data_IF_609905722896
#
_entry.id   IF_609905722896
#
_cell.length_a   1.000
_cell.length_b   1.000
_cell.length_c   1.000
_cell.angle_alpha   90.00
_cell.angle_beta   90.00
_cell.angle_gamma   90.00
#
_symmetry.space_group_name_H-M   'P 1'
#
loop_
_entity.id
_entity.type
_entity.pdbx_description
1 polymer ?
#
# COMPACT_ATOMS: atom_id res chain seq x y z
N UNK A 1 97.81 30.96 -32.19
CA UNK A 1 97.05 31.67 -30.82
C UNK A 1 94.99 30.44 -31.34
N UNK A 2 94.97 30.19 -30.59
CA UNK A 2 93.27 29.57 -30.48
C UNK A 2 93.18 30.80 -29.47
N UNK A 3 91.53 31.29 -29.69
CA UNK A 3 91.21 33.01 -29.32
C UNK A 3 90.22 32.08 -28.16
N UNK A 4 90.49 30.81 -27.98
CA UNK A 4 89.39 30.27 -26.81
C UNK A 4 89.88 29.34 -25.77
N UNK A 5 90.10 29.57 -24.46
CA UNK A 5 90.64 28.97 -23.63
C UNK A 5 89.95 27.33 -22.91
N UNK A 6 90.35 26.48 -23.16
CA UNK A 6 90.09 24.81 -22.74
C UNK A 6 89.21 25.12 -21.96
N UNK A 7 89.60 25.63 -20.83
CA UNK A 7 88.87 26.15 -19.10
C UNK A 7 87.43 26.15 -19.56
N UNK A 8 87.06 27.19 -20.12
CA UNK A 8 86.22 28.23 -20.09
C UNK A 8 85.12 27.25 -21.05
N UNK A 9 85.26 26.43 -22.09
CA UNK A 9 84.45 25.31 -22.79
C UNK A 9 84.14 24.41 -22.07
N UNK A 10 85.26 24.06 -21.45
CA UNK A 10 84.69 22.92 -20.31
C UNK A 10 83.84 23.08 -19.16
N UNK A 11 83.78 24.17 -18.66
CA UNK A 11 82.79 24.90 -17.45
C UNK A 11 81.33 25.36 -18.56
N UNK A 12 81.49 25.82 -19.67
CA UNK A 12 79.93 26.26 -20.72
C UNK A 12 79.65 24.65 -20.85
N UNK A 13 80.52 23.55 -21.49
CA UNK A 13 79.96 22.25 -21.81
C UNK A 13 79.35 21.45 -20.60
N UNK A 14 80.14 21.78 -19.67
CA UNK A 14 79.41 21.43 -17.93
C UNK A 14 78.08 21.94 -17.68
N UNK A 15 77.87 22.91 -17.49
CA UNK A 15 77.00 23.71 -17.41
C UNK A 15 75.51 23.50 -18.66
N UNK A 16 75.86 23.02 -19.89
CA UNK A 16 74.92 22.79 -20.81
C UNK A 16 74.37 21.08 -20.32
N UNK A 17 75.43 20.48 -20.03
CA UNK A 17 75.27 18.81 -19.51
C UNK A 17 74.06 19.13 -18.56
N UNK A 18 74.80 19.76 -17.17
CA UNK A 18 73.23 19.82 -15.95
C UNK A 18 72.37 20.79 -16.55
N UNK A 19 72.26 21.49 -17.41
CA UNK A 19 71.11 22.04 -18.05
C UNK A 19 70.16 20.59 -18.76
N UNK A 20 70.54 20.12 -19.34
CA UNK A 20 70.34 19.41 -20.50
C UNK A 20 69.39 17.72 -19.08
N UNK A 21 70.08 17.21 -18.06
CA UNK A 21 69.96 16.88 -17.53
C UNK A 21 68.44 17.51 -16.46
N UNK A 22 68.79 18.71 -16.17
CA UNK A 22 67.54 18.98 -15.54
C UNK A 22 66.30 19.36 -16.15
N UNK A 23 66.40 19.10 -17.40
CA UNK A 23 65.02 19.81 -18.56
C UNK A 23 64.77 17.99 -18.57
N UNK A 24 64.97 16.86 -18.46
CA UNK A 24 65.27 15.93 -19.02
C UNK A 24 64.47 15.34 -17.24
N UNK A 25 64.77 15.68 -16.17
CA UNK A 25 64.31 15.33 -14.85
C UNK A 25 62.66 15.91 -15.05
N UNK A 26 62.82 17.51 -15.25
CA UNK A 26 61.40 18.82 -15.15
C UNK A 26 60.76 17.78 -16.06
N UNK A 27 60.67 17.20 -17.18
CA UNK A 27 60.16 17.25 -18.37
C UNK A 27 59.79 15.17 -17.82
N UNK A 28 60.09 14.66 -17.73
CA UNK A 28 59.41 13.64 -16.94
C UNK A 28 59.07 13.34 -15.57
N UNK A 29 58.89 14.58 -15.06
CA UNK A 29 57.91 14.49 -13.95
C UNK A 29 56.84 15.40 -14.36
N UNK A 30 56.64 17.03 -15.39
CA UNK A 30 55.49 17.09 -15.40
C UNK A 30 54.95 15.97 -16.40
N UNK A 31 55.44 14.98 -16.88
CA UNK A 31 54.72 13.80 -17.68
C UNK A 31 53.80 12.93 -16.96
N UNK A 32 54.92 12.28 -15.51
CA UNK A 32 54.08 11.67 -14.93
C UNK A 32 53.07 12.51 -13.99
N UNK A 33 53.00 13.55 -13.80
CA UNK A 33 52.07 14.99 -12.90
C UNK A 33 50.76 14.58 -14.26
N UNK A 34 51.12 14.95 -15.35
CA UNK A 34 50.10 14.69 -16.26
C UNK A 34 49.56 13.46 -16.99
N UNK A 35 49.83 12.14 -16.71
CA UNK A 35 49.70 10.98 -16.47
C UNK A 35 48.77 10.85 -15.12
N UNK A 36 49.01 11.37 -14.40
CA UNK A 36 48.28 11.22 -12.89
C UNK A 36 47.39 11.82 -13.07
N UNK A 37 47.52 12.97 -13.46
CA UNK A 37 45.66 13.80 -13.36
C UNK A 37 45.05 13.16 -14.64
N UNK A 38 45.40 12.79 -15.85
CA UNK A 38 44.53 12.25 -16.93
C UNK A 38 43.92 10.73 -16.23
N UNK A 39 44.46 10.36 -15.22
CA UNK A 39 44.01 8.89 -14.78
C UNK A 39 42.76 9.52 -13.44
N UNK A 40 43.22 10.24 -12.94
CA UNK A 40 42.36 10.96 -12.06
C UNK A 40 41.18 11.47 -12.76
N UNK A 41 40.59 11.83 -13.69
CA UNK A 41 40.54 12.55 -14.65
C UNK A 41 39.10 11.73 -15.28
N UNK A 42 39.59 10.18 -16.19
CA UNK A 42 39.15 8.91 -16.32
C UNK A 42 38.10 8.19 -15.58
N UNK A 43 38.93 8.14 -14.21
CA UNK A 43 38.15 7.39 -12.99
C UNK A 43 36.68 8.17 -12.71
N UNK A 44 37.21 9.27 -12.54
CA UNK A 44 35.70 9.74 -12.30
C UNK A 44 34.93 10.51 -12.98
N UNK A 45 35.40 10.11 -14.72
CA UNK A 45 34.23 10.26 -15.99
C UNK A 45 33.95 8.73 -15.75
N UNK A 46 34.20 7.95 -15.38
CA UNK A 46 33.55 6.89 -15.47
C UNK A 46 32.67 6.21 -14.09
N UNK A 47 32.82 6.96 -13.24
CA UNK A 47 32.11 6.94 -11.72
C UNK A 47 31.27 7.51 -12.30
N UNK A 48 30.96 8.77 -12.59
CA UNK A 48 29.97 9.80 -13.52
C UNK A 48 29.13 9.05 -14.41
N UNK A 49 29.71 7.99 -15.38
CA UNK A 49 28.79 7.30 -16.94
C UNK A 49 28.01 6.49 -15.71
N UNK A 50 28.39 5.22 -14.20
CA UNK A 50 28.33 4.27 -13.99
C UNK A 50 26.90 5.25 -12.97
N UNK A 51 26.96 6.93 -12.19
CA UNK A 51 26.01 6.87 -11.07
C UNK A 51 25.14 7.87 -12.20
N UNK A 52 25.43 7.96 -13.33
CA UNK A 52 24.01 8.22 -14.32
C UNK A 52 23.39 7.46 -15.06
N UNK A 53 23.57 6.38 -15.18
CA UNK A 53 23.52 5.22 -16.11
C UNK A 53 22.11 4.43 -14.56
N UNK A 54 23.07 4.58 -13.09
CA UNK A 54 22.29 3.69 -12.26
C UNK A 54 20.89 5.20 -12.07
N UNK A 55 21.20 6.79 -12.04
CA UNK A 55 20.10 7.48 -12.30
C UNK A 55 19.06 7.53 -12.86
N UNK A 56 19.35 6.86 -14.69
CA UNK A 56 18.60 7.12 -15.88
C UNK A 56 17.48 5.34 -15.43
N UNK A 57 18.46 4.50 -15.11
CA UNK A 57 17.25 3.28 -14.42
C UNK A 57 16.63 3.71 -13.15
N UNK A 58 16.57 4.10 -12.72
CA UNK A 58 15.86 4.53 -10.99
C UNK A 58 14.74 5.44 -11.93
N UNK A 59 14.76 6.31 -12.26
CA UNK A 59 13.83 7.12 -12.90
C UNK A 59 12.88 6.60 -14.10
N UNK A 60 13.36 5.80 -14.76
CA UNK A 60 12.98 4.74 -15.59
C UNK A 60 11.87 4.17 -15.03
N UNK A 61 11.95 3.23 -13.97
CA UNK A 61 11.59 2.28 -12.82
C UNK A 61 10.52 3.62 -12.67
N UNK A 62 10.44 4.47 -11.95
CA UNK A 62 9.66 5.55 -11.15
C UNK A 62 8.72 5.89 -12.21
N UNK A 63 9.38 5.86 -13.92
CA UNK A 63 8.02 6.52 -14.31
C UNK A 63 7.10 5.58 -14.78
N UNK A 64 7.30 4.20 -14.41
CA UNK A 64 6.59 2.84 -14.89
C UNK A 64 5.93 2.73 -13.91
N UNK A 65 6.31 2.75 -12.60
CA UNK A 65 5.66 3.07 -11.36
C UNK A 65 4.45 3.81 -11.12
N UNK A 66 4.57 5.06 -11.57
CA UNK A 66 3.72 6.47 -11.40
C UNK A 66 2.83 6.21 -12.83
N UNK A 67 3.16 5.55 -13.76
CA UNK A 67 1.87 5.14 -14.67
C UNK A 67 0.83 4.35 -13.77
N UNK A 68 1.11 2.75 -13.25
CA UNK A 68 1.02 1.84 -12.84
C UNK A 68 0.17 2.89 -11.72
N UNK A 69 0.00 3.89 -10.79
CA UNK A 69 -0.47 3.95 -10.47
C UNK A 69 -1.54 5.53 -10.87
N UNK A 70 -1.02 5.89 -12.21
CA UNK A 70 -2.41 7.22 -12.78
C UNK A 70 -3.42 6.24 -13.05
N UNK A 71 -3.07 4.95 -13.61
CA UNK A 71 -4.26 3.97 -14.52
C UNK A 71 -5.13 3.33 -13.04
N UNK A 72 -4.43 2.85 -12.22
CA UNK A 72 -5.16 2.43 -11.03
C UNK A 72 -6.25 3.77 -10.43
N UNK A 73 -5.68 4.66 -10.15
CA UNK A 73 -6.50 5.95 -9.66
C UNK A 73 -7.75 6.41 -10.53
N UNK A 74 -7.32 6.16 -11.98
CA UNK A 74 -8.29 6.74 -13.09
C UNK A 74 -9.42 5.60 -13.16
N UNK A 75 -9.42 4.42 -12.51
CA UNK A 75 -9.84 3.21 -12.26
C UNK A 75 -10.79 3.55 -11.10
N UNK A 76 -10.24 3.82 -10.21
CA UNK A 76 -10.97 4.10 -8.80
C UNK A 76 -12.15 5.36 -8.92
N UNK A 77 -11.19 6.42 -9.38
CA UNK A 77 -12.09 7.38 -9.61
C UNK A 77 -13.38 7.26 -10.46
N UNK A 78 -13.37 6.10 -11.73
CA UNK A 78 -14.18 5.74 -12.61
C UNK A 78 -15.49 4.98 -11.85
N UNK A 79 -14.96 4.51 -10.72
CA UNK A 79 -15.71 3.17 -10.21
C UNK A 79 -16.72 4.21 -8.86
N UNK A 80 -15.91 5.55 -8.41
CA UNK A 80 -16.21 6.37 -7.64
C UNK A 80 -18.03 7.13 -8.09
N UNK A 81 -17.95 7.81 -9.35
CA UNK A 81 -18.76 8.28 -10.58
C UNK A 81 -19.87 7.02 -10.58
N UNK A 82 -19.21 6.02 -10.69
CA UNK A 82 -20.60 5.22 -11.02
C UNK A 82 -21.33 4.62 -9.73
N UNK A 83 -20.38 4.65 -8.50
CA UNK A 83 -21.56 4.45 -7.16
C UNK A 83 -21.91 5.50 -6.90
N UNK A 84 -21.65 6.78 -6.86
CA UNK A 84 -22.33 7.98 -7.07
C UNK A 84 -23.71 8.06 -7.83
N UNK A 85 -23.62 7.26 -8.81
CA UNK A 85 -25.04 7.32 -9.77
C UNK A 85 -25.92 6.52 -9.30
N UNK A 86 -25.35 5.50 -9.42
CA UNK A 86 -26.13 4.26 -8.50
C UNK A 86 -26.47 4.47 -6.60
N UNK A 87 -25.54 4.94 -5.87
CA UNK A 87 -26.84 6.09 -5.03
C UNK A 87 -27.51 6.55 -5.06
N UNK A 88 -27.53 7.72 -6.23
CA UNK A 88 -28.64 8.04 -6.24
C UNK A 88 -29.83 7.62 -6.92
N UNK A 89 -29.15 6.92 -7.81
CA UNK A 89 -30.63 5.92 -8.25
C UNK A 89 -31.63 5.14 -7.34
N UNK A 90 -30.83 4.94 -6.27
CA UNK A 90 -30.87 3.71 -5.33
C UNK A 90 -32.01 4.74 -4.36
N UNK A 91 -31.50 6.08 -3.95
CA UNK A 91 -32.56 6.91 -3.14
C UNK A 91 -33.68 7.43 -3.63
N UNK A 92 -33.43 8.03 -5.24
CA UNK A 92 -35.00 7.76 -6.05
C UNK A 92 -35.88 6.78 -5.75
N UNK A 93 -35.45 5.73 -6.03
CA UNK A 93 -36.58 4.22 -5.65
C UNK A 93 -36.72 4.29 -4.30
N UNK A 94 -36.11 4.22 -3.52
CA UNK A 94 -36.10 3.92 -2.02
C UNK A 94 -37.49 5.45 -1.76
N UNK A 95 -36.99 6.64 -2.08
CA UNK A 95 -37.84 7.56 -1.85
C UNK A 95 -39.17 7.25 -2.45
N UNK A 96 -39.23 6.50 -3.92
CA UNK A 96 -40.63 6.49 -4.23
C UNK A 96 -41.27 5.52 -3.41
N UNK A 97 -40.52 4.44 -3.07
CA UNK A 97 -41.42 3.34 -1.88
C UNK A 97 -41.47 3.79 -1.02
N UNK A 98 -40.89 5.17 -0.19
CA UNK A 98 -41.93 5.34 0.73
C UNK A 98 -42.98 6.39 1.03
N UNK A 99 -43.25 7.73 -0.43
CA UNK A 99 -44.43 7.94 -1.02
C UNK A 99 -45.09 6.97 -1.18
N UNK A 100 -44.88 5.30 -1.83
CA UNK A 100 -45.91 4.83 -1.85
C UNK A 100 -46.83 4.08 -0.59
N UNK A 101 -45.61 3.97 0.72
CA UNK A 101 -46.02 3.31 1.94
C UNK A 101 -46.91 4.31 2.52
N UNK A 102 -46.64 5.64 2.48
CA UNK A 102 -47.32 6.71 3.03
C UNK A 102 -48.77 6.59 2.58
N UNK A 103 -48.73 6.95 1.16
CA UNK A 103 -50.26 6.47 0.46
C UNK A 103 -51.23 5.43 1.08
N UNK A 104 -50.38 4.17 1.16
CA UNK A 104 -50.87 2.82 1.33
C UNK A 104 -51.31 3.49 2.73
N UNK A 105 -50.29 3.93 4.06
CA UNK A 105 -50.85 4.21 5.07
C UNK A 105 -52.25 5.13 5.25
N UNK A 106 -52.12 6.26 4.39
CA UNK A 106 -53.56 7.25 4.73
C UNK A 106 -54.86 6.34 4.13
N UNK A 107 -54.64 5.67 3.28
CA UNK A 107 -55.87 4.53 2.13
C UNK A 107 -56.26 3.73 3.14
N UNK A 108 -55.49 3.36 4.38
CA UNK A 108 -55.99 1.85 5.35
C UNK A 108 -56.39 3.43 6.53
N UNK A 109 -56.08 4.34 6.97
CA UNK A 109 -56.42 4.71 7.86
C UNK A 109 -58.10 5.54 7.63
N UNK A 110 -58.12 5.67 6.14
CA UNK A 110 -59.36 6.21 6.18
C UNK A 110 -60.50 5.11 5.50
N UNK A 111 -59.84 3.88 5.40
CA UNK A 111 -60.86 2.71 5.31
C UNK A 111 -61.34 2.81 6.95
N UNK A 112 -60.48 2.29 7.72
CA UNK A 112 -60.75 2.00 8.86
C UNK A 112 -61.44 3.30 9.86
N UNK A 113 -61.68 4.35 9.20
CA UNK A 113 -62.40 5.24 9.71
C UNK A 113 -63.64 5.07 9.22
N UNK A 114 -64.12 4.54 7.90
CA UNK A 114 -65.09 4.33 7.41
C UNK A 114 -65.94 2.62 7.99
N UNK A 115 -64.95 1.77 8.66
CA UNK A 115 -64.93 0.82 8.97
C UNK A 115 -65.93 0.97 10.77
N UNK A 116 -65.11 2.11 11.06
CA UNK A 116 -65.51 2.06 12.88
C UNK A 116 -67.14 3.30 12.66
N UNK A 117 -67.18 4.35 11.84
CA UNK A 117 -68.70 4.80 11.24
C UNK A 117 -69.87 3.70 11.02
N UNK A 118 -69.06 2.52 10.15
CA UNK A 118 -70.19 1.55 10.17
C UNK A 118 -70.35 0.21 11.16
N UNK A 119 -69.16 0.21 12.01
CA UNK A 119 -69.73 -0.03 13.61
C UNK A 119 -70.36 1.02 14.40
N UNK A 120 -70.62 1.84 14.41
CA UNK A 120 -71.15 2.65 15.22
C UNK A 120 -72.72 2.61 14.64
N UNK A 121 -73.02 2.87 13.29
CA UNK A 121 -74.62 2.84 12.55
C UNK A 121 -74.89 1.52 13.15
N UNK A 122 -73.89 0.22 13.51
CA UNK A 122 -74.13 -0.88 13.50
C UNK A 122 -74.66 -1.13 15.09
N UNK A 123 -74.18 -0.50 15.97
CA UNK A 123 -74.77 -0.05 17.45
C UNK A 123 -75.91 0.62 17.31
N UNK A 124 -76.15 1.15 16.66
CA UNK A 124 -76.87 2.11 17.07
C UNK A 124 -78.39 1.42 16.59
N UNK A 125 -78.56 0.39 15.02
CA UNK A 125 -79.39 0.11 14.54
C UNK A 125 -79.69 -1.46 15.77
N UNK A 126 -78.72 -1.86 16.21
CA UNK A 126 -78.62 -2.85 18.01
C UNK A 126 -80.13 -2.46 18.36
N UNK A 127 -79.43 -1.06 19.26
CA UNK A 127 -80.07 -0.61 19.85
C UNK A 127 -81.58 -0.31 19.50
N UNK A 128 -81.77 0.08 18.71
CA UNK A 128 -83.05 0.28 17.75
C UNK A 128 -84.10 -0.73 17.58
N UNK A 129 -83.33 -1.76 17.33
CA UNK A 129 -84.24 -2.93 17.42
C UNK A 129 -84.48 -3.55 18.63
N UNK A 130 -83.32 -3.87 19.90
CA UNK A 130 -83.86 -3.93 20.80
C UNK A 130 -84.63 -3.36 21.41
N UNK A 131 -85.11 -1.95 21.25
CA UNK A 131 -85.95 -1.17 21.64
C UNK A 131 -87.39 -1.38 21.02
N UNK A 132 -87.37 -1.91 19.72
CA UNK A 132 -88.62 -2.26 19.23
C UNK A 132 -89.08 -3.39 19.79
N UNK A 133 -88.00 -4.32 19.96
CA UNK A 133 -88.42 -5.58 20.24
C UNK A 133 -89.43 -5.52 21.65
N UNK A 134 -88.59 -5.18 22.76
CA UNK A 134 -89.04 -4.54 24.44
C UNK A 134 -90.61 -3.78 24.13
N UNK A 135 -90.52 -3.19 23.07
CA UNK A 135 -92.17 -2.53 23.09
C UNK A 135 -92.96 -3.75 22.44
N UNK A 136 -93.03 -4.57 21.14
CA UNK A 136 -93.43 -5.13 20.77
C UNK A 136 -93.51 -6.72 22.50
N UNK A 137 -92.92 -6.99 23.22
CA UNK A 137 -93.03 -7.92 24.15
C UNK A 137 -94.62 -6.94 25.25
N UNK A 138 -94.20 -5.60 25.23
CA UNK A 138 -95.19 -4.75 25.95
C UNK A 138 -96.77 -5.10 25.27
N UNK A 139 -96.17 -4.77 24.12
CA UNK A 139 -97.35 -4.98 23.33
C UNK A 139 -98.41 -6.05 23.59
N UNK A 140 -97.67 -7.67 23.14
CA UNK A 140 -98.37 -8.76 23.34
C UNK A 140 -98.54 -9.24 24.77
N UNK A 141 -98.25 -8.66 25.74
CA UNK A 141 -98.52 -8.78 27.23
C UNK A 141 -99.69 -7.67 27.74
N UNK A 142 -99.81 -6.54 27.00
CA UNK A 142 -101.15 -5.75 27.01
C UNK A 142 -102.43 -6.70 26.32
N UNK A 143 -102.24 -7.44 24.62
CA UNK A 143 -102.77 -7.73 24.18
C UNK A 143 -103.38 -8.97 24.82
N UNK A 144 -102.84 -9.54 25.55
CA UNK A 144 -102.79 -10.96 26.37
C UNK A 144 -103.38 -10.52 27.34
N UNK A 145 -103.45 -9.67 28.09
CA UNK A 145 -104.44 -9.14 29.10
C UNK A 145 -105.60 -8.61 28.71
N UNK A 146 -106.01 -7.85 27.53
CA UNK A 146 -107.30 -7.49 27.27
C UNK A 146 -107.67 -8.72 26.78
N UNK A 147 -107.23 -9.88 26.10
CA UNK A 147 -108.02 -10.94 25.74
C UNK A 147 -108.40 -11.59 27.13
N UNK A 148 -107.50 -11.61 28.12
CA UNK A 148 -108.51 -12.46 29.44
C UNK A 148 -109.31 -11.44 30.21
N UNK A 149 -109.45 -10.34 29.88
CA UNK A 149 -110.59 -9.45 30.52
C UNK A 149 -111.67 -9.56 29.43
N UNK A 150 -111.98 -9.71 27.93
CA UNK A 150 -112.78 -10.12 27.52
C UNK A 150 -113.45 -11.26 27.55
N UNK A 151 -112.18 -12.47 27.29
CA UNK A 151 -112.87 -13.72 28.21
C UNK A 151 -113.80 -13.87 29.17
N UNK A 152 -113.44 -13.03 30.46
CA UNK A 152 -113.52 -12.83 31.50
C UNK A 152 -115.23 -11.94 31.37
N UNK A 153 -115.29 -10.66 30.83
CA UNK A 153 -116.30 -10.21 30.12
C UNK A 153 -117.73 -11.21 29.43
N UNK A 154 -116.96 -11.81 28.66
CA UNK A 154 -118.03 -13.08 27.64
C UNK A 154 -118.63 -14.34 28.71
N UNK A 155 -117.53 -14.68 29.17
CA UNK A 155 -118.04 -15.75 30.70
C UNK A 155 -118.85 -15.40 31.15
N UNK A 156 -119.02 -14.19 32.25
CA UNK A 156 -119.99 -13.29 32.90
C UNK A 156 -121.19 -13.08 31.93
N UNK A 157 -121.36 -12.87 30.67
CA UNK A 157 -122.74 -12.45 30.05
C UNK A 157 -123.09 -13.81 29.73
N UNK A 158 -122.34 -15.15 29.34
CA UNK A 158 -123.02 -15.85 28.83
C UNK A 158 -123.80 -16.81 30.59
N UNK A 159 -122.87 -16.78 31.54
CA UNK A 159 -123.63 -16.80 33.10
C UNK A 159 -124.95 -16.21 33.64
N UNK A 160 -124.99 -15.05 33.16
CA UNK A 160 -126.15 -14.14 32.80
C UNK A 160 -127.75 -14.51 32.60
N UNK A 161 -127.90 -15.20 33.73
CA UNK A 161 -129.86 -15.66 33.30
C UNK A 161 -130.46 -14.46 33.14
N UNK A 162 -130.42 -13.13 33.09
CA UNK A 162 -131.21 -11.89 32.56
C UNK A 162 -130.92 -11.36 31.52
N UNK A 163 -129.45 -11.80 31.10
CA UNK A 163 -128.96 -11.06 29.61
C UNK A 163 -129.56 -12.11 28.32
N UNK A 164 -130.16 -11.93 27.40
CA UNK A 164 -130.51 -12.73 26.35
C UNK A 164 -129.49 -12.39 24.62
N UNK A 165 -128.24 -11.39 24.90
CA UNK A 165 -127.46 -10.82 23.58
C UNK A 165 -126.19 -10.81 24.07
N UNK A 166 -125.01 -11.23 24.01
CA UNK A 166 -123.70 -11.51 24.36
C UNK A 166 -122.72 -11.00 22.93
N UNK A 167 -123.65 -10.69 22.09
CA UNK A 167 -122.55 -10.56 20.99
C UNK A 167 -121.76 -9.93 21.12
N UNK A 168 -122.21 -8.60 21.61
CA UNK A 168 -120.92 -7.43 21.76
C UNK A 168 -119.90 -7.74 22.78
N UNK A 169 -119.87 -8.28 23.45
CA UNK A 169 -118.88 -9.59 24.01
C UNK A 169 -118.17 -10.27 23.66
N UNK A 170 -118.36 -11.10 22.46
CA UNK A 170 -118.32 -12.69 21.65
C UNK A 170 -117.16 -11.59 20.35
N UNK A 171 -117.59 -10.79 19.90
CA UNK A 171 -117.29 -9.70 19.30
C UNK A 171 -115.75 -8.90 19.97
N UNK A 172 -115.84 -8.56 21.14
CA UNK A 172 -114.79 -8.07 21.86
C UNK A 172 -113.50 -9.08 21.89
N UNK A 173 -114.01 -10.31 22.42
CA UNK A 173 -113.37 -11.40 22.72
C UNK A 173 -112.37 -11.42 21.08
N UNK A 174 -113.18 -12.16 20.24
CA UNK A 174 -112.55 -12.49 18.81
C UNK A 174 -111.94 -10.85 18.48
N UNK A 175 -111.98 -9.89 18.54
CA UNK A 175 -111.01 -8.47 18.40
C UNK A 175 -110.08 -8.52 19.13
N UNK A 176 -109.95 -9.00 20.28
CA UNK A 176 -108.87 -9.26 21.67
C UNK A 176 -108.06 -10.68 21.17
N UNK A 177 -108.49 -11.62 20.84
CA UNK A 177 -107.90 -12.74 20.02
C UNK A 177 -107.52 -12.19 18.91
N UNK A 178 -107.79 -11.44 17.78
CA UNK A 178 -106.67 -11.27 16.65
C UNK A 178 -106.24 -10.23 16.95
N UNK A 179 -105.99 -9.12 18.27
CA UNK A 179 -104.46 -8.68 18.79
C UNK A 179 -103.58 -9.38 19.02
N UNK A 180 -104.13 -10.28 19.91
CA UNK A 180 -102.66 -10.96 20.32
C UNK A 180 -101.86 -11.40 19.33
N UNK A 181 -102.55 -12.05 18.25
CA UNK A 181 -102.03 -12.70 16.79
C UNK A 181 -101.27 -11.92 16.19
N UNK A 182 -101.63 -10.69 15.91
CA UNK A 182 -100.84 -9.71 15.71
C UNK A 182 -99.74 -9.30 16.47
N UNK A 183 -100.10 -9.08 17.72
CA UNK A 183 -98.84 -9.00 18.66
C UNK A 183 -97.65 -9.68 18.76
N UNK A 184 -98.18 -10.93 18.51
CA UNK A 184 -97.07 -11.78 18.55
C UNK A 184 -96.70 -12.35 16.91
N UNK A 185 -96.63 -11.65 16.03
CA UNK A 185 -96.68 -11.42 15.02
C UNK A 185 -95.37 -10.26 14.65
N UNK A 186 -95.98 -8.92 14.88
CA UNK A 186 -94.97 -8.14 15.32
C UNK A 186 -93.60 -8.30 16.34
N UNK A 187 -93.93 -9.01 17.09
CA UNK A 187 -92.74 -9.48 18.30
C UNK A 187 -91.75 -10.26 17.67
N UNK A 188 -92.17 -11.58 16.74
CA UNK A 188 -91.91 -12.32 15.61
C UNK A 188 -90.30 -11.61 14.77
N UNK A 189 -91.16 -10.56 14.21
CA UNK A 189 -90.61 -9.60 13.57
C UNK A 189 -89.55 -8.94 14.14
N UNK A 190 -90.02 -8.35 15.18
CA UNK A 190 -88.99 -7.74 15.98
C UNK A 190 -87.79 -8.72 16.34
N UNK A 191 -88.32 -9.61 16.35
CA UNK A 191 -87.24 -10.78 16.89
C UNK A 191 -85.83 -11.03 15.50
N UNK A 192 -86.77 -11.06 14.58
CA UNK A 192 -85.52 -11.32 13.32
C UNK A 192 -84.86 -10.28 13.08
N UNK A 193 -85.49 -8.92 13.20
CA UNK A 193 -84.80 -7.67 13.16
C UNK A 193 -83.45 -7.63 14.47
N UNK A 194 -83.19 -7.63 15.15
CA UNK A 194 -82.43 -8.09 16.28
C UNK A 194 -81.51 -8.66 16.04
N UNK A 195 -81.72 -10.04 15.55
CA UNK A 195 -80.90 -11.52 14.74
C UNK A 195 -80.29 -10.58 13.59
N UNK A 196 -80.75 -10.09 12.91
CA UNK A 196 -79.92 -9.29 11.89
C UNK A 196 -79.40 -8.15 12.15
N UNK A 197 -79.43 -7.31 12.94
CA UNK A 197 -78.74 -6.06 13.04
C UNK A 197 -77.46 -6.69 14.20
N UNK A 198 -77.80 -7.84 15.17
CA UNK A 198 -76.58 -8.31 15.62
C UNK A 198 -75.77 -8.68 14.81
N UNK A 199 -76.18 -10.04 13.81
CA UNK A 199 -74.95 -9.93 12.92
C UNK A 199 -74.71 -9.17 11.86
N UNK A 200 -75.13 -8.11 11.63
CA UNK A 200 -74.42 -6.96 10.76
C UNK A 200 -73.07 -5.92 12.04
N UNK A 201 -73.36 -6.28 13.31
CA UNK A 201 -72.96 -5.37 14.17
C UNK A 201 -71.26 -6.50 14.03
N UNK A 202 -71.56 -7.60 14.23
CA UNK A 202 -70.12 -8.61 13.85
C UNK A 202 -69.36 -8.40 13.13
N UNK A 203 -70.46 -8.69 11.71
CA UNK A 203 -69.27 -8.14 10.31
C UNK A 203 -68.56 -7.08 10.47
N UNK A 204 -69.37 -5.68 11.22
CA UNK A 204 -68.77 -4.34 11.39
C UNK A 204 -67.76 -4.68 12.12
N UNK A 205 -67.72 -5.00 13.54
CA UNK A 205 -66.02 -5.73 14.24
C UNK A 205 -65.14 -6.24 13.23
N UNK A 206 -66.15 -6.76 12.77
CA UNK A 206 -64.64 -8.20 12.27
C UNK A 206 -64.19 -7.13 11.17
N UNK A 207 -64.22 -6.39 9.84
CA UNK A 207 -64.23 -5.46 9.59
C UNK A 207 -63.38 -4.52 9.95
N UNK A 208 -63.18 -3.90 11.46
CA UNK A 208 -62.90 -3.02 11.98
C UNK A 208 -61.50 -3.87 12.38
N UNK A 209 -61.56 -5.15 12.60
CA UNK A 209 -60.29 -5.86 13.09
C UNK A 209 -59.46 -5.82 11.80
N UNK A 210 -59.90 -6.15 11.03
CA UNK A 210 -59.52 -6.44 9.85
C UNK A 210 -58.46 -4.89 9.28
N UNK A 211 -59.15 -3.94 8.76
CA UNK A 211 -58.95 -2.53 8.91
C UNK A 211 -57.62 -2.22 10.11
N UNK A 212 -57.54 -2.15 10.79
CA UNK A 212 -56.56 -2.12 12.03
C UNK A 212 -55.10 -2.67 12.36
N UNK A 213 -55.55 -4.36 11.46
CA UNK A 213 -54.21 -5.13 11.22
C UNK A 213 -53.31 -4.48 10.11
N UNK A 214 -54.37 -3.64 8.89
CA UNK A 214 -53.65 -3.61 7.78
C UNK A 214 -53.20 -2.13 7.76
N UNK A 215 -53.46 -1.13 8.85
CA UNK A 215 -52.63 -0.14 9.13
C UNK A 215 -51.24 -0.16 9.75
N UNK A 216 -51.41 -1.40 11.08
CA UNK A 216 -50.45 -1.70 11.47
C UNK A 216 -49.46 -2.21 10.68
N UNK A 217 -49.99 -3.06 9.70
CA UNK A 217 -48.96 -3.44 8.44
C UNK A 217 -48.08 -2.08 7.56
N UNK A 218 -48.92 -1.25 7.23
CA UNK A 218 -48.56 0.02 6.41
C UNK A 218 -47.75 0.68 7.66
N UNK A 219 -47.86 1.06 8.54
CA UNK A 219 -47.04 1.49 9.24
C UNK A 219 -46.10 1.46 9.68
N UNK A 220 -45.71 -0.07 9.97
CA UNK A 220 -44.37 -0.90 9.47
C UNK A 220 -43.31 -0.63 8.35
N UNK A 221 -44.05 -0.60 7.39
CA UNK A 221 -43.93 -0.24 5.84
C UNK A 221 -43.38 0.86 5.57
N UNK A 222 -44.12 2.03 5.84
CA UNK A 222 -43.21 3.41 6.02
C UNK A 222 -42.26 3.18 7.05
N UNK A 223 -42.19 2.87 8.22
CA UNK A 223 -40.81 2.97 9.16
C UNK A 223 -39.96 2.02 8.06
N UNK A 224 -39.98 1.47 8.05
CA UNK A 224 -38.51 0.27 6.97
C UNK A 224 -38.72 1.26 5.94
N UNK A 225 -39.64 1.93 5.40
CA UNK A 225 -38.92 2.62 4.42
C UNK A 225 -38.26 3.80 4.68
N UNK A 226 -38.58 4.52 5.67
CA UNK A 226 -37.69 5.31 6.25
C UNK A 226 -36.47 5.42 6.87
N UNK A 227 -36.39 4.13 7.29
CA UNK A 227 -34.64 3.76 7.58
C UNK A 227 -33.98 2.93 6.25
N UNK A 228 -34.77 3.04 5.47
CA UNK A 228 -34.08 3.08 3.97
C UNK A 228 -33.49 4.12 3.12
N UNK A 229 -34.50 5.07 3.37
CA UNK A 229 -34.26 6.48 2.93
C UNK A 229 -32.55 6.55 3.62
N UNK A 230 -32.47 6.65 4.91
CA UNK A 230 -31.75 6.84 6.06
C UNK A 230 -30.46 5.95 5.22
N UNK A 231 -30.35 5.12 5.24
CA UNK A 231 -29.19 3.92 4.56
C UNK A 231 -29.14 4.37 3.30
N UNK A 232 -29.64 4.67 2.62
CA UNK A 232 -29.54 5.35 0.80
C UNK A 232 -28.56 6.85 1.04
N UNK A 233 -29.18 7.54 1.64
CA UNK A 233 -28.65 8.39 1.69
C UNK A 233 -26.97 8.46 2.87
N UNK A 234 -26.75 7.68 3.30
CA UNK A 234 -25.23 7.59 3.78
C UNK A 234 -24.72 6.93 3.12
N UNK A 235 -25.47 6.06 2.13
CA UNK A 235 -24.67 5.30 0.93
C UNK A 235 -23.62 6.44 0.28
N UNK A 236 -24.99 7.34 -0.11
CA UNK A 236 -24.78 8.49 -1.22
C UNK A 236 -23.86 9.43 -0.27
N UNK A 237 -23.79 9.41 0.55
CA UNK A 237 -22.66 10.63 0.95
C UNK A 237 -21.06 9.73 1.55
N UNK A 238 -21.31 8.48 1.61
CA UNK A 238 -19.77 7.99 1.51
C UNK A 238 -19.51 7.30 0.22
N UNK A 239 -19.87 7.69 -0.57
CA UNK A 239 -19.43 7.49 -2.28
C UNK A 239 -18.94 9.07 -2.63
N UNK A 240 -19.32 9.87 -2.04
CA UNK A 240 -19.39 11.13 -2.38
C UNK A 240 -17.69 11.53 -1.82
N UNK A 241 -17.37 11.03 -0.50
CA UNK A 241 -16.58 11.24 0.11
C UNK A 241 -15.59 10.48 -0.65
N UNK A 242 -15.38 9.29 -0.68
CA UNK A 242 -14.99 8.50 -1.40
C UNK A 242 -14.72 8.76 -3.21
N UNK A 243 -15.07 9.70 -3.60
CA UNK A 243 -14.85 10.20 -4.94
C UNK A 243 -14.02 11.84 -4.51
N UNK A 244 -14.11 12.50 -3.39
CA UNK A 244 -13.50 13.51 -3.08
C UNK A 244 -11.93 12.91 -2.64
N UNK A 245 -12.01 11.67 -1.85
CA UNK A 245 -10.63 10.97 -1.73
C UNK A 245 -9.84 10.54 -3.37
N UNK A 246 -10.63 10.04 -4.26
CA UNK A 246 -10.50 9.55 -5.51
C UNK A 246 -9.76 10.36 -5.98
N UNK A 247 -10.43 11.74 -5.95
CA UNK A 247 -10.19 12.93 -6.81
C UNK A 247 -8.65 13.64 -6.01
N UNK A 248 -8.81 13.31 -4.73
CA UNK A 248 -6.91 13.87 -4.03
C UNK A 248 -6.20 13.02 -4.47
N UNK A 249 -5.97 11.68 -4.47
CA UNK A 249 -5.52 10.83 -5.07
C UNK A 249 -4.77 10.90 -6.64
N UNK A 250 -6.03 11.83 -7.16
CA UNK A 250 -5.72 11.68 -9.00
C UNK A 250 -4.63 13.03 -8.79
N UNK A 251 -4.63 14.12 -8.16
CA UNK A 251 -4.13 15.07 -8.45
C UNK A 251 -2.24 14.38 -7.36
N UNK A 252 -2.36 13.96 -6.63
CA UNK A 252 -0.92 13.40 -6.19
C UNK A 252 -0.43 12.74 -7.52
N UNK A 253 -1.04 11.69 -8.22
CA UNK A 253 -0.75 10.66 -8.81
C UNK A 253 0.16 11.58 -10.43
N UNK A 254 -1.14 12.80 -10.54
CA UNK A 254 -0.30 13.43 -11.64
C UNK A 254 0.43 14.72 -11.08
N UNK A 255 1.17 15.24 -9.45
CA UNK A 255 2.13 16.04 -9.42
C UNK A 255 3.30 14.81 -9.57
N UNK A 256 3.03 13.39 -9.02
CA UNK A 256 4.26 12.66 -8.82
C UNK A 256 4.74 12.53 -10.88
N UNK A 257 3.73 12.47 -11.67
CA UNK A 257 3.81 12.28 -13.16
C UNK A 257 4.73 13.54 -13.49
N UNK A 258 4.70 14.86 -13.14
CA UNK A 258 5.43 15.52 -13.40
C UNK A 258 6.44 15.80 -12.73
N UNK A 259 6.39 15.45 -11.77
CA UNK A 259 8.44 15.56 -10.80
C UNK A 259 8.73 14.26 -11.61
N UNK A 260 8.31 13.12 -11.82
CA UNK A 260 9.07 11.92 -12.57
C UNK A 260 9.90 12.65 -13.97
N UNK A 261 8.67 13.25 -15.06
CA UNK A 261 9.39 13.70 -15.79
C UNK A 261 10.39 14.78 -16.07
N UNK A 262 10.33 15.85 -14.52
CA UNK A 262 11.28 17.13 -14.40
C UNK A 262 12.56 16.07 -14.00
N UNK A 263 12.54 14.88 -13.58
CA UNK A 263 13.62 14.05 -12.97
C UNK A 263 14.52 13.28 -14.43
N UNK A 264 13.57 12.87 -14.95
CA UNK A 264 14.20 12.36 -16.04
C UNK A 264 14.92 13.37 -17.33
N UNK A 265 14.24 14.39 -17.17
CA UNK A 265 14.77 16.14 -18.28
C UNK A 265 16.16 16.13 -17.41
N UNK A 266 15.98 16.13 -16.19
CA UNK A 266 17.39 16.08 -15.61
C UNK A 266 18.75 15.52 -15.64
N UNK A 267 17.98 13.94 -15.69
CA UNK A 267 19.01 12.73 -15.96
C UNK A 267 19.74 12.86 -17.27
N UNK A 268 18.55 13.08 -18.80
CA UNK A 268 19.18 13.45 -19.54
C UNK A 268 20.16 14.84 -19.99
N UNK A 269 19.86 15.94 -19.27
CA UNK A 269 21.06 16.96 -19.07
C UNK A 269 22.59 16.26 -18.63
N UNK A 270 22.37 15.55 -17.35
CA UNK A 270 23.23 14.87 -16.72
C UNK A 270 24.29 13.89 -18.06
N UNK A 271 23.51 12.89 -18.55
CA UNK A 271 24.48 12.18 -19.96
C UNK A 271 24.85 13.24 -20.69
N UNK A 272 24.51 14.13 -20.91
CA UNK A 272 24.75 15.05 -21.92
C UNK A 272 25.54 15.54 -21.51
N UNK A 273 26.17 16.14 -20.34
CA UNK A 273 27.69 16.01 -19.36
C UNK A 273 28.13 15.74 -19.38
N UNK A 274 27.88 14.43 -18.86
CA UNK A 274 29.18 13.73 -18.82
C UNK A 274 29.43 12.59 -20.38
N UNK A 275 28.83 12.64 -20.83
CA UNK A 275 29.33 12.15 -22.76
C UNK A 275 30.11 13.15 -22.96
N UNK A 276 30.06 14.68 -22.59
CA UNK A 276 31.04 16.02 -23.13
C UNK A 276 32.52 15.22 -22.37
N UNK A 277 32.41 15.12 -20.72
CA UNK A 277 33.57 14.81 -20.08
C UNK A 277 34.08 13.85 -20.59
N UNK A 278 33.44 12.29 -20.90
CA UNK A 278 34.12 11.58 -21.82
C UNK A 278 34.99 11.69 -23.06
N UNK A 279 34.72 12.64 -24.01
CA UNK A 279 35.24 13.38 -25.15
C UNK A 279 36.31 14.23 -24.53
N UNK A 280 36.40 15.49 -23.65
CA UNK A 280 37.56 15.67 -23.29
C UNK A 280 38.29 14.72 -22.52
N UNK A 281 38.21 13.84 -21.71
CA UNK A 281 39.35 12.83 -21.12
C UNK A 281 39.32 12.33 -22.56
N UNK A 282 38.81 11.41 -23.46
CA UNK A 282 39.14 11.03 -24.61
C UNK A 282 40.49 12.07 -25.45
N UNK A 283 40.21 13.40 -25.44
CA UNK A 283 40.60 13.87 -26.26
C UNK A 283 42.33 14.01 -25.70
N UNK A 284 42.22 14.74 -24.37
CA UNK A 284 43.44 14.36 -23.24
C UNK A 284 43.94 13.44 -23.19
N UNK A 285 44.07 12.44 -23.29
CA UNK A 285 44.41 11.00 -23.28
C UNK A 285 45.14 10.78 -24.80
N UNK A 286 44.36 11.11 -26.07
CA UNK A 286 45.38 11.55 -27.45
C UNK A 286 46.78 12.35 -26.95
N UNK A 287 46.46 13.74 -26.35
CA UNK A 287 47.39 14.51 -26.36
C UNK A 287 48.39 13.99 -25.18
N UNK A 288 48.32 13.34 -24.10
CA UNK A 288 49.07 13.04 -23.16
C UNK A 288 49.97 11.58 -23.69
N UNK A 289 49.48 10.66 -24.79
CA UNK A 289 50.16 9.80 -25.64
C UNK A 289 51.34 10.45 -26.58
N UNK A 290 50.67 11.56 -27.22
CA UNK A 290 51.69 12.44 -28.59
C UNK A 290 52.45 12.74 -27.31
N UNK A 291 52.05 13.29 -26.22
CA UNK A 291 53.70 14.29 -25.33
C UNK A 291 54.14 12.97 -24.83
N UNK A 292 54.02 11.72 -24.85
CA UNK A 292 55.11 10.76 -24.34
C UNK A 292 56.28 10.41 -25.15
N UNK A 293 55.68 10.63 -26.47
CA UNK A 293 56.21 10.11 -27.39
C UNK A 293 56.93 11.55 -28.04
N UNK A 294 56.70 12.25 -27.98
CA UNK A 294 57.96 13.19 -27.41
C UNK A 294 58.49 13.66 -26.77
N UNK A 295 57.98 13.46 -25.76
CA UNK A 295 59.37 13.24 -24.37
C UNK A 295 60.38 11.92 -24.35
N UNK A 296 60.05 10.87 -24.56
CA UNK A 296 61.02 10.13 -24.86
C UNK A 296 61.91 10.05 -26.49
N UNK A 297 61.45 10.88 -27.30
CA UNK A 297 62.28 11.65 -27.80
C UNK A 297 63.21 12.40 -27.90
N UNK A 298 62.62 13.43 -27.17
CA UNK A 298 63.84 14.73 -26.50
C UNK A 298 64.71 13.92 -25.21
N UNK A 299 63.82 12.88 -24.87
CA UNK A 299 65.26 11.86 -24.11
C UNK A 299 65.99 11.26 -24.57
N UNK A 300 66.07 10.77 -25.71
CA UNK A 300 66.93 10.23 -26.23
C UNK A 300 67.79 10.94 -27.48
N UNK A 301 67.41 11.98 -27.37
CA UNK A 301 68.11 12.93 -27.98
C UNK A 301 68.99 13.75 -26.78
N UNK A 302 68.75 14.04 -25.50
CA UNK A 302 69.12 14.45 -24.51
C UNK A 302 69.95 13.42 -24.15
N UNK A 303 69.88 11.94 -24.19
CA UNK A 303 70.79 11.16 -23.34
C UNK A 303 72.23 11.19 -24.46
N UNK A 304 72.04 10.65 -25.94
CA UNK A 304 72.98 11.50 -27.30
C UNK A 304 73.88 12.57 -26.91
N UNK A 305 73.13 13.92 -26.52
CA UNK A 305 73.73 15.25 -26.88
C UNK A 305 74.76 15.15 -25.14
N UNK A 306 74.12 14.22 -24.32
CA UNK A 306 75.23 14.16 -22.81
C UNK A 306 76.20 13.36 -23.18
N UNK A 307 75.90 12.42 -24.02
CA UNK A 307 77.08 11.70 -23.99
C UNK A 307 78.59 12.07 -25.37
N UNK A 308 77.83 13.16 -26.38
CA UNK A 308 78.67 13.83 -26.89
C UNK A 308 79.47 14.77 -26.07
N UNK A 309 78.69 15.43 -25.38
CA UNK A 309 79.01 16.66 -24.36
C UNK A 309 80.36 15.82 -23.09
N UNK A 310 79.94 14.63 -23.00
CA UNK A 310 81.09 14.07 -22.01
C UNK A 310 81.87 13.63 -22.76
N UNK A 311 81.97 13.26 -23.76
CA UNK A 311 83.37 12.93 -24.93
C UNK A 311 83.81 14.15 -25.32
N UNK A 312 83.30 14.90 -25.49
CA UNK A 312 84.06 16.48 -26.16
C UNK A 312 84.93 17.04 -24.60
N UNK A 313 83.70 17.63 -23.44
CA UNK A 313 84.95 17.31 -22.21
C UNK A 313 85.84 16.96 -21.79
N UNK A 314 85.50 15.23 -22.06
CA UNK A 314 86.77 14.20 -21.93
C UNK A 314 88.18 14.21 -22.35
N UNK A 315 88.08 15.09 -24.03
CA UNK A 315 88.50 15.80 -24.75
C UNK A 315 89.51 16.75 -25.06
N UNK A 316 88.61 17.79 -24.04
CA UNK A 316 89.51 19.14 -23.81
C UNK A 316 89.99 18.86 -22.56
N UNK A 317 89.44 17.92 -21.85
CA UNK A 317 90.16 17.75 -20.52
C UNK A 317 91.69 17.12 -20.45
N UNK A 318 91.63 15.84 -21.50
CA UNK A 318 93.07 15.08 -22.11
C UNK A 318 93.84 16.36 -22.86
N UNK A 319 93.27 17.61 -23.99
CA UNK A 319 93.73 18.17 -24.47
C UNK A 319 94.76 19.22 -23.39
N UNK A 320 93.83 19.94 -22.24
CA UNK A 320 94.33 20.30 -20.95
C UNK A 320 95.53 19.88 -20.30
N UNK A 321 95.53 18.63 -20.03
CA UNK A 321 95.96 18.06 -19.81
C UNK A 321 97.50 17.02 -20.23
N UNK A 322 97.64 17.35 -21.68
CA UNK A 322 98.66 16.95 -22.64
C UNK A 322 99.37 18.23 -22.37
N UNK A 323 99.30 18.83 -21.65
CA UNK A 323 100.17 20.60 -21.61
C UNK A 323 101.00 20.17 -20.53
N UNK A 324 100.51 19.45 -19.31
CA UNK A 324 100.92 19.08 -17.95
C UNK A 324 101.49 17.96 -17.60
N UNK A 325 101.08 17.22 -18.22
CA UNK A 325 101.98 15.44 -17.92
C UNK A 325 103.08 15.30 -18.60
N UNK A 326 104.42 15.70 -18.12
CA UNK A 326 105.59 15.49 -17.86
C UNK A 326 106.26 15.70 -16.55
N UNK A 327 105.35 14.99 -15.58
CA UNK A 327 105.53 14.35 -14.28
C UNK A 327 105.15 13.52 -13.80
N UNK A 328 105.43 12.46 -13.29
CA UNK A 328 105.49 11.57 -11.84
C UNK A 328 104.04 10.96 -11.75
N UNK A 329 103.98 10.05 -12.05
CA UNK A 329 104.25 8.27 -11.19
C UNK A 329 103.66 8.63 -10.05
N UNK A 330 102.96 6.95 -9.63
CA UNK A 330 102.81 6.06 -8.72
C UNK A 330 101.56 6.58 -7.55
N UNK A 331 100.45 5.02 -7.47
CA UNK A 331 99.83 4.38 -6.55
C UNK A 331 97.97 4.66 -6.26
N UNK A 332 97.84 4.43 -5.56
CA UNK A 332 97.81 2.92 -4.67
C UNK A 332 96.05 2.21 -4.92
N UNK A 333 96.14 0.94 -4.82
CA UNK A 333 95.16 0.18 -4.46
C UNK A 333 93.79 0.50 -3.92
N UNK A 334 92.69 -0.61 -4.17
CA UNK A 334 92.21 -1.05 -2.91
C UNK A 334 90.60 -1.29 -2.77
N UNK A 335 90.08 -2.40 -3.21
CA UNK A 335 89.03 -3.05 -1.88
C UNK A 335 87.55 -2.40 -2.41
N UNK A 336 86.56 -2.92 -2.19
CA UNK A 336 86.10 -4.14 -1.52
C UNK A 336 84.54 -4.68 -1.87
N UNK A 337 83.98 -5.91 -2.49
CA UNK A 337 82.83 -6.79 -1.14
C UNK A 337 81.52 -6.13 -1.32
N UNK A 338 80.44 -6.96 -1.80
CA UNK A 338 80.38 -7.97 -1.83
C UNK A 338 79.10 -8.66 -1.70
N UNK A 339 78.32 -9.89 -2.36
CA UNK A 339 77.46 -10.91 -1.70
C UNK A 339 75.96 -10.37 -2.36
N UNK A 340 75.24 -11.10 -2.21
CA UNK A 340 74.79 -12.56 -2.20
C UNK A 340 73.74 -12.32 -3.09
N UNK A 341 73.01 -13.85 -3.60
CA UNK A 341 71.77 -14.58 -4.01
C UNK A 341 71.09 -15.07 -2.47
N UNK A 342 70.49 -15.30 -2.65
CA UNK A 342 69.73 -17.04 -2.00
C UNK A 342 67.96 -17.12 -2.65
N UNK A 343 67.87 -18.31 -2.84
CA UNK A 343 66.80 -19.23 -3.44
C UNK A 343 66.09 -19.06 -2.25
N UNK A 344 64.77 -18.51 -2.40
CA UNK A 344 64.18 -19.13 -1.51
C UNK A 344 62.51 -20.00 -1.86
N UNK A 345 62.49 -21.00 -1.70
CA UNK A 345 61.60 -22.40 -1.64
C UNK A 345 60.25 -21.89 -1.37
N UNK A 346 59.34 -22.74 -1.89
CA UNK A 346 57.58 -22.14 -2.24
C UNK A 346 56.85 -22.22 -0.71
N UNK A 347 56.01 -21.58 -0.69
CA UNK A 347 55.15 -21.41 0.58
C UNK A 347 53.35 -21.18 0.01
N UNK A 348 52.70 -21.99 -0.08
CA UNK A 348 51.26 -21.73 -0.17
C UNK A 348 50.61 -20.62 0.20
N UNK A 349 50.76 -19.75 0.43
CA UNK A 349 50.01 -18.49 1.16
C UNK A 349 48.45 -18.81 1.61
N UNK A 350 48.16 -20.05 2.98
CA UNK A 350 47.39 -19.88 3.57
C UNK A 350 47.29 -18.92 4.39
N UNK A 351 46.84 -17.33 4.06
CA UNK A 351 46.94 -15.96 4.77
C UNK A 351 45.25 -16.54 4.57
N UNK A 352 44.70 -15.47 5.99
CA UNK A 352 43.44 -15.25 6.30
C UNK A 352 43.16 -14.05 5.38
N UNK A 353 41.71 -14.23 4.95
CA UNK A 353 41.61 -13.03 3.94
C UNK A 353 40.64 -12.14 5.41
N UNK A 354 41.13 -10.40 4.89
CA UNK A 354 40.82 -9.04 5.74
C UNK A 354 39.60 -9.03 5.57
N UNK A 355 38.63 -8.99 7.00
CA UNK A 355 37.37 -8.60 6.75
C UNK A 355 37.16 -7.15 6.96
N UNK A 356 36.44 -6.02 6.59
CA UNK A 356 36.29 -4.79 6.90
C UNK A 356 34.95 -4.84 6.99
N UNK A 357 34.62 -3.74 7.71
CA UNK A 357 33.00 -3.45 7.92
C UNK A 357 33.24 -2.17 6.81
N UNK A 358 32.15 -2.30 5.99
CA UNK A 358 31.98 -0.78 5.00
C UNK A 358 31.22 0.29 5.85
N UNK A 359 30.15 -0.46 6.54
CA UNK A 359 28.89 0.86 7.54
C UNK A 359 28.72 -0.50 8.51
N UNK A 360 28.36 -0.08 9.80
CA UNK A 360 27.88 -0.54 10.87
C UNK A 360 26.89 0.28 11.72
N UNK A 361 25.49 0.08 11.54
CA UNK A 361 24.67 0.73 11.98
C UNK A 361 23.67 -0.04 12.88
N UNK A 362 23.74 -1.31 13.39
CA UNK A 362 23.27 -2.18 13.93
C UNK A 362 22.51 -1.66 15.18
N UNK A 363 23.36 -0.71 15.61
CA UNK A 363 22.41 0.05 17.32
C UNK A 363 21.21 0.79 16.92
N UNK A 364 21.15 1.34 15.94
CA UNK A 364 20.06 2.11 15.92
C UNK A 364 19.03 1.58 14.67
N UNK A 365 18.46 0.41 14.56
CA UNK A 365 17.69 -0.34 13.38
C UNK A 365 18.17 -0.32 12.24
N UNK A 366 19.34 0.35 11.98
CA UNK A 366 20.17 0.06 10.79
C UNK A 366 21.02 -1.54 10.23
N UNK A 367 21.46 -1.15 9.01
CA UNK A 367 22.29 -1.88 8.34
C UNK A 367 23.94 -2.58 8.89
N UNK A 368 24.26 -3.96 8.60
CA UNK A 368 25.48 -4.01 8.78
C UNK A 368 25.89 -3.98 7.23
N UNK A 369 27.41 -3.85 6.97
CA UNK A 369 27.91 -4.74 5.87
C UNK A 369 29.11 -4.78 5.53
N UNK A 370 30.02 -6.24 6.21
CA UNK A 370 30.87 -7.30 6.10
C UNK A 370 31.77 -7.35 4.84
N UNK A 371 32.21 -6.88 4.36
CA UNK A 371 33.21 -7.03 2.79
C UNK A 371 34.61 -8.27 3.35
N UNK A 372 34.63 -8.95 2.60
CA UNK A 372 35.95 -9.96 2.95
C UNK A 372 37.07 -8.86 1.68
N UNK A 373 38.43 -8.81 1.48
CA UNK A 373 39.21 -8.35 0.98
C UNK A 373 40.24 -9.55 1.10
N UNK A 374 41.04 -9.79 -0.06
CA UNK A 374 42.07 -9.71 -0.19
C UNK A 374 43.40 -8.81 0.19
N UNK A 375 44.64 -9.44 0.52
CA UNK A 375 45.76 -8.23 1.13
C UNK A 375 46.17 -7.22 -0.22
N UNK A 376 45.58 -7.18 -1.08
CA UNK A 376 45.70 -5.96 -2.35
C UNK A 376 44.27 -5.04 -1.87
N UNK A 377 43.93 -5.49 -0.79
CA UNK A 377 42.44 -4.72 -1.39
C UNK A 377 41.13 -4.52 -2.09
N UNK A 378 41.17 -5.99 -2.75
CA UNK A 378 40.07 -6.15 -3.64
C UNK A 378 39.05 -7.00 -2.99
N UNK A 379 37.85 -6.24 -3.12
CA UNK A 379 36.61 -6.96 -2.34
C UNK A 379 36.59 -8.21 -3.42
N UNK A 380 36.11 -9.12 -2.91
CA UNK A 380 36.13 -10.90 -3.24
C UNK A 380 34.59 -11.31 -2.86
N UNK A 381 34.26 -10.76 -1.65
CA UNK A 381 32.43 -10.60 -1.38
C UNK A 381 32.13 -10.28 -0.16
N UNK A 382 30.53 -9.92 0.28
CA UNK A 382 30.09 -9.43 1.14
C UNK A 382 28.94 -10.05 1.23
N UNK A 383 28.25 -9.39 2.92
CA UNK A 383 27.21 -9.82 3.59
C UNK A 383 27.02 -8.53 4.02
N UNK A 384 25.31 -8.16 3.65
CA UNK A 384 24.63 -7.26 4.22
C UNK A 384 23.53 -8.00 4.96
N UNK A 385 23.23 -7.31 6.08
CA UNK A 385 22.29 -7.60 7.07
C UNK A 385 21.73 -6.51 7.87
N UNK A 386 20.52 -6.71 8.18
CA UNK A 386 19.60 -5.49 8.49
C UNK A 386 18.92 -6.18 9.79
N UNK A 387 18.62 -5.35 10.51
CA UNK A 387 17.66 -5.59 11.74
C UNK A 387 16.53 -4.68 11.80
N UNK A 388 15.09 -6.56 11.60
CA UNK A 388 14.40 -5.94 11.24
C UNK A 388 13.17 -4.91 12.84
N UNK A 389 12.36 -4.17 12.34
CA UNK A 389 11.99 -2.94 13.27
C UNK A 389 10.78 -4.32 13.81
N UNK A 390 11.18 -4.31 14.95
CA UNK A 390 10.90 -5.36 16.18
C UNK A 390 8.45 -4.73 15.97
N UNK A 391 7.95 -5.75 15.53
CA UNK A 391 6.26 -5.62 16.47
C UNK A 391 6.50 -5.46 17.93
N UNK A 392 5.65 -4.35 18.52
CA UNK A 392 5.86 -3.91 19.74
C UNK A 392 5.63 -5.19 21.32
N UNK A 393 6.12 -6.15 20.98
CA UNK A 393 5.52 -7.24 21.78
C UNK A 393 6.79 -8.77 21.70
N UNK A 394 7.89 -8.32 21.09
CA UNK A 394 8.68 -9.38 21.39
C UNK A 394 10.06 -9.27 21.85
N UNK A 395 10.84 -9.49 23.42
CA UNK A 395 12.17 -9.42 23.15
C UNK A 395 13.63 -10.29 22.55
N UNK A 396 12.96 -10.37 21.58
CA UNK A 396 13.96 -11.53 20.51
C UNK A 396 14.68 -10.41 19.18
N UNK A 397 15.55 -9.86 19.13
CA UNK A 397 15.96 -9.19 18.23
C UNK A 397 16.41 -10.19 17.35
N UNK A 398 15.14 -9.73 15.87
CA UNK A 398 15.80 -10.75 14.66
C UNK A 398 16.43 -9.73 13.47
N UNK A 399 17.36 -10.09 12.94
CA UNK A 399 18.27 -9.95 11.90
C UNK A 399 18.18 -10.69 10.46
N UNK A 400 17.61 -9.71 9.69
CA UNK A 400 17.49 -10.18 8.46
C UNK A 400 18.69 -10.37 7.44
N UNK A 401 19.31 -11.37 6.65
CA UNK A 401 20.08 -11.33 5.81
C UNK A 401 19.39 -11.13 4.54
N UNK A 402 19.95 -9.91 4.09
CA UNK A 402 19.76 -8.81 2.81
C UNK A 402 19.67 -9.49 1.53
N UNK A 403 21.53 -9.64 1.50
CA UNK A 403 22.25 -10.40 0.32
C UNK A 403 23.38 -10.79 0.77
N UNK A 404 23.96 -11.63 -0.25
CA UNK A 404 25.50 -12.42 0.51
C UNK A 404 26.09 -12.40 -0.93
N UNK A 405 27.11 -12.06 -1.58
CA UNK A 405 27.51 -12.02 -2.83
C UNK A 405 29.11 -12.87 -2.24
N UNK A 406 29.49 -13.65 -3.56
CA UNK A 406 30.97 -14.29 -3.04
C UNK A 406 30.84 -14.63 -4.35
N UNK A 407 32.64 -13.92 -4.48
CA UNK A 407 32.92 -14.14 -6.56
C UNK A 407 32.81 -15.56 -6.60
N UNK A 408 32.68 -15.95 -7.84
CA UNK A 408 32.79 -17.81 -8.14
C UNK A 408 34.02 -18.37 -7.64
N UNK A 409 34.86 -17.65 -8.33
CA UNK A 409 36.41 -18.11 -8.17
C UNK A 409 36.57 -18.67 -6.72
N UNK A 410 35.92 -18.02 -5.06
CA UNK A 410 36.00 -18.19 -3.99
C UNK A 410 34.61 -18.77 -3.32
N UNK A 411 33.98 -19.15 -3.99
CA UNK A 411 32.86 -19.77 -3.48
C UNK A 411 33.17 -21.04 -2.47
N UNK A 412 34.03 -22.01 -2.88
CA UNK A 412 34.47 -23.19 -2.54
C UNK A 412 35.57 -22.86 -1.53
N UNK A 413 36.09 -21.90 -1.26
CA UNK A 413 37.25 -21.33 0.23
C UNK A 413 36.22 -21.36 1.49
N UNK A 414 35.19 -21.64 1.96
CA UNK A 414 34.89 -20.95 2.82
C UNK A 414 34.53 -19.90 3.29
N UNK A 415 34.33 -18.56 2.42
CA UNK A 415 34.36 -17.10 2.64
C UNK A 415 33.13 -16.97 3.29
N UNK A 416 32.26 -17.45 2.74
CA UNK A 416 30.79 -17.33 3.09
C UNK A 416 30.62 -17.43 4.11
N UNK A 417 30.80 -18.80 4.90
CA UNK A 417 30.73 -19.17 6.03
C UNK A 417 31.47 -18.36 7.15
N UNK A 418 32.82 -17.53 6.74
CA UNK A 418 33.85 -16.83 7.24
C UNK A 418 33.01 -15.56 7.67
N UNK A 419 32.46 -15.32 6.71
CA UNK A 419 31.70 -13.99 6.63
C UNK A 419 30.45 -13.93 7.27
N UNK A 420 29.36 -14.95 7.56
CA UNK A 420 28.82 -15.07 8.12
C UNK A 420 29.18 -15.52 9.83
N UNK A 421 30.53 -15.95 10.44
CA UNK A 421 30.84 -16.02 11.44
C UNK A 421 31.33 -14.45 11.73
N UNK A 422 31.22 -13.57 11.09
CA UNK A 422 32.25 -12.46 11.78
C UNK A 422 30.92 -11.70 12.15
N UNK A 423 30.28 -11.82 11.04
CA UNK A 423 28.31 -11.55 11.76
C UNK A 423 28.26 -11.90 12.80
N UNK A 424 28.20 -13.39 13.25
CA UNK A 424 27.58 -13.98 14.34
C UNK A 424 28.40 -13.16 15.55
N UNK A 425 29.71 -13.33 15.51
CA UNK A 425 30.72 -12.66 16.34
C UNK A 425 29.79 -11.26 17.05
N UNK A 426 29.17 -10.50 15.67
CA UNK A 426 28.90 -9.31 16.03
C UNK A 426 27.60 -8.97 16.95
N UNK A 427 26.64 -10.12 16.71
CA UNK A 427 25.50 -10.24 17.42
C UNK A 427 25.59 -10.47 19.03
N UNK A 428 24.32 -10.10 19.64
CA UNK A 428 24.32 -10.57 20.69
C UNK A 428 23.65 -12.25 20.59
N UNK A 429 23.74 -12.99 22.24
CA UNK A 429 23.72 -14.04 21.81
C UNK A 429 22.17 -14.67 21.97
N UNK A 430 21.72 -15.55 21.56
CA UNK A 430 20.49 -15.22 21.08
C UNK A 430 19.59 -14.31 19.82
N UNK A 431 20.35 -13.72 19.56
CA UNK A 431 19.76 -13.05 18.03
C UNK A 431 19.41 -14.21 17.21
N UNK A 432 17.99 -13.94 16.45
CA UNK A 432 17.86 -14.53 15.17
C UNK A 432 18.54 -14.41 14.06
N UNK A 433 19.21 -15.28 13.23
CA UNK A 433 19.69 -14.60 11.80
C UNK A 433 18.86 -15.56 10.89
N UNK A 434 18.03 -14.74 9.83
CA UNK A 434 16.56 -15.31 8.95
C UNK A 434 17.24 -14.89 7.68
N UNK A 435 16.41 -15.26 6.60
CA UNK A 435 16.40 -15.36 5.20
C UNK A 435 15.35 -16.13 4.65
N UNK A 436 14.37 -15.07 3.37
CA UNK A 436 13.48 -15.44 2.65
C UNK A 436 13.86 -16.33 1.47
N UNK A 437 12.53 -17.65 1.55
CA UNK A 437 12.63 -18.66 0.51
C UNK A 437 13.16 -18.31 -0.74
N UNK A 438 13.69 -17.40 -1.47
CA UNK A 438 13.69 -16.59 -3.00
C UNK A 438 15.60 -16.32 -2.77
N UNK A 439 16.25 -16.68 -1.59
CA UNK A 439 17.65 -16.21 -1.20
C UNK A 439 17.81 -17.60 -0.73
N UNK A 440 17.53 -18.39 -1.43
CA UNK A 440 18.53 -20.37 -0.44
C UNK A 440 19.79 -20.30 -1.48
N UNK A 441 20.88 -20.27 -1.15
CA UNK A 441 22.14 -20.85 -1.39
C UNK A 441 22.08 -22.30 -0.99
N UNK A 442 22.11 -23.48 -1.98
CA UNK A 442 22.95 -25.03 -1.31
C UNK A 442 23.44 -25.22 -0.24
N UNK A 443 24.20 -23.74 -0.12
CA UNK A 443 25.34 -23.71 1.31
C UNK A 443 24.94 -23.54 2.76
N UNK A 444 23.87 -22.90 2.58
CA UNK A 444 23.21 -22.51 4.23
C UNK A 444 23.26 -23.54 5.22
N UNK A 445 22.48 -24.91 5.08
CA UNK A 445 21.55 -25.42 5.20
C UNK A 445 22.86 -26.22 6.14
N UNK A 446 24.02 -26.36 5.79
CA UNK A 446 25.60 -26.85 5.94
C UNK A 446 25.85 -26.06 7.04
N UNK A 447 25.44 -24.75 7.37
CA UNK A 447 25.46 -23.52 8.56
C UNK A 447 24.83 -23.42 9.63
N UNK A 448 23.85 -24.41 10.11
CA UNK A 448 23.11 -25.13 11.15
C UNK A 448 21.96 -24.04 11.11
N UNK A 449 21.31 -23.53 9.45
CA UNK A 449 20.24 -23.01 9.29
C UNK A 449 18.49 -23.90 9.18
N UNK A 450 17.60 -23.63 10.10
CA UNK A 450 16.52 -24.36 10.38
C UNK A 450 15.42 -23.69 9.32
N UNK A 451 14.59 -24.62 8.25
CA UNK A 451 13.56 -24.01 7.73
C UNK A 451 12.24 -24.46 8.63
N UNK A 452 11.30 -23.57 8.48
CA UNK A 452 10.29 -22.81 9.19
C UNK A 452 9.56 -22.02 8.11
N UNK A 453 7.87 -22.62 8.30
CA UNK A 453 6.70 -21.42 7.49
C UNK A 453 5.98 -21.05 8.49
N UNK A 454 6.14 -19.60 7.87
CA UNK A 454 5.45 -18.48 8.75
C UNK A 454 3.80 -18.76 8.61
N UNK A 455 3.00 -18.34 9.51
CA UNK A 455 1.54 -18.02 9.56
C UNK A 455 0.98 -17.61 7.92
N UNK A 456 1.72 -16.61 7.16
CA UNK A 456 1.24 -16.35 5.68
C UNK A 456 1.53 -17.58 5.14
N UNK A 457 2.26 -18.51 5.51
CA UNK A 457 2.80 -19.18 4.18
C UNK A 457 4.18 -19.51 3.30
N UNK A 458 4.82 -18.52 4.07
CA UNK A 458 6.33 -18.14 3.43
C UNK A 458 7.06 -18.67 4.10
N UNK A 459 8.21 -19.46 3.83
CA UNK A 459 9.29 -20.48 4.25
C UNK A 459 10.60 -18.91 4.34
N UNK A 460 10.87 -19.57 5.59
CA UNK A 460 12.21 -19.21 5.95
C UNK A 460 13.05 -19.88 6.56
N UNK A 461 14.51 -19.35 6.02
CA UNK A 461 15.45 -20.01 7.15
C UNK A 461 16.20 -19.43 7.78
N UNK A 462 15.81 -20.18 9.12
CA UNK A 462 16.71 -19.26 10.31
C UNK A 462 17.80 -19.56 11.44
N UNK A 463 18.40 -19.38 12.07
CA UNK A 463 19.91 -19.89 13.30
C UNK A 463 19.61 -18.75 14.50
N UNK A 464 19.60 -19.07 15.29
CA UNK A 464 19.05 -18.53 16.58
C UNK A 464 20.82 -18.91 17.04
N UNK A 465 21.74 -17.43 17.35
CA UNK A 465 23.14 -17.70 17.71
C UNK A 465 23.30 -18.15 19.23
N UNK A 466 23.69 -19.38 19.00
CA UNK A 466 24.34 -19.93 20.98
C UNK A 466 25.69 -20.15 20.99
N UNK A 467 25.95 -20.05 22.31
CA UNK A 467 26.62 -19.37 22.61
C UNK A 467 27.54 -20.85 22.25
N UNK A 468 28.77 -20.48 21.32
CA UNK A 468 29.77 -21.93 21.29
C UNK A 468 30.47 -21.83 22.57
N UNK A 469 30.37 -23.34 23.41
CA UNK A 469 31.29 -23.62 24.38
C UNK A 469 32.98 -24.12 23.78
#
# INVERSE_FOLDING_TARGET
>A
MSTYDPRLLIRVLSDLEEKLQRFTLDSSDTLKEAEYIQRCAEERTNQAIRCSAIAKSQVEYNLEDVQEIEVEVSRIVSQCSTAIETSHQTLAIVNQAQQKADSTLNHWQNELQIALAWQARAEVRLDQAIQIYQQAERNVESARNALSRSEARLRRCINDQDRKNCNSEERAYNNAKAAVLVALEELQEAEIEVLAAQEELERAKARVGCCQKAVNYAEQAVHHAKLAVEQAEQALSDAERSSESAESANRAASNAQAKSTEADEQVEQLLIRVHQSESFTNEAQVYNQTSRLRADSAHRLSKLGTLELKDRIRHLISLNQASLEEKQRYGVDSLQKSVGSPDIAGNVPSKPFKYREDYNYLDEFGSIRIVAETDQGTDIGFIIAAKEKESDSSEQVRVRIKDTEVAKKYRRKGIASSLLQNLEERLPIGTELYFQENQEPDYWKDQGFQERTLLDGSREYFKKIQKLI
#
